data_IF_949801368728
#
_entry.id   IF_949801368728
#
_cell.length_a   1.000
_cell.length_b   1.000
_cell.length_c   1.000
_cell.angle_alpha   90.00
_cell.angle_beta   90.00
_cell.angle_gamma   90.00
#
_symmetry.space_group_name_H-M   'P 1'
#
loop_
_entity.id
_entity.type
_entity.pdbx_description
1 polymer ?
#
# COMPACT_ATOMS: atom_id res chain seq x y z
N UNK A 1 -12.96 3.92 36.09
CA UNK A 1 -13.45 2.79 35.47
C UNK A 1 -12.93 1.99 34.33
N UNK A 2 -13.19 2.98 33.22
CA UNK A 2 -12.73 2.46 31.92
C UNK A 2 -11.44 2.90 31.70
N UNK A 3 -11.03 3.41 32.40
CA UNK A 3 -9.32 3.84 32.10
C UNK A 3 -8.25 2.88 31.38
N UNK A 4 -8.67 1.28 32.09
CA UNK A 4 -8.01 0.38 31.44
C UNK A 4 -8.25 0.21 30.18
N UNK A 5 -10.17 -0.24 30.05
CA UNK A 5 -10.05 -0.42 28.41
C UNK A 5 -9.47 0.44 27.60
N UNK A 6 -9.72 1.61 27.65
CA UNK A 6 -9.30 2.98 26.66
C UNK A 6 -7.78 2.75 26.16
N UNK A 7 -6.84 2.55 27.66
CA UNK A 7 -5.52 1.63 27.36
C UNK A 7 -5.53 0.59 26.32
N UNK A 8 -6.59 0.23 26.55
CA UNK A 8 -6.00 -1.81 25.63
C UNK A 8 -6.55 -0.96 24.35
N UNK A 9 -7.76 -0.37 24.33
CA UNK A 9 -8.18 -0.60 23.06
C UNK A 9 -7.39 1.20 22.41
N UNK A 10 -6.48 1.91 22.58
CA UNK A 10 -5.24 2.53 21.97
C UNK A 10 -3.96 1.22 21.76
N UNK A 11 -3.68 0.81 22.66
CA UNK A 11 -2.62 0.03 22.33
C UNK A 11 -3.01 -0.93 21.56
N UNK A 12 -3.96 -1.73 21.24
CA UNK A 12 -4.46 -2.33 20.02
C UNK A 12 -4.63 -1.63 18.52
N UNK A 13 -5.25 -0.76 18.82
CA UNK A 13 -5.61 0.17 17.52
C UNK A 13 -4.19 1.16 17.07
N UNK A 14 -2.93 1.45 17.87
CA UNK A 14 -1.48 1.47 17.77
C UNK A 14 -0.93 0.70 17.11
N UNK A 15 -1.01 -1.07 17.86
CA UNK A 15 -0.55 -2.31 17.06
C UNK A 15 -0.95 -2.77 15.66
N UNK A 16 -2.55 -2.26 15.47
CA UNK A 16 -2.72 -3.27 14.10
C UNK A 16 -2.83 -2.03 12.83
N UNK A 17 -2.61 -0.67 13.27
CA UNK A 17 -2.03 0.28 12.30
C UNK A 17 -0.84 0.47 12.33
N UNK A 18 -0.09 0.47 13.31
CA UNK A 18 1.79 0.37 13.07
C UNK A 18 2.55 -0.69 12.99
N UNK A 19 2.11 -1.95 13.30
CA UNK A 19 2.63 -3.12 13.40
C UNK A 19 3.71 -3.40 12.44
N UNK A 20 3.77 -2.83 10.89
CA UNK A 20 4.56 -3.13 9.76
C UNK A 20 5.21 -2.19 10.39
N UNK A 21 5.55 -1.11 10.56
CA UNK A 21 6.73 0.22 11.14
C UNK A 21 6.69 -0.40 12.17
N UNK A 22 6.59 -1.04 13.29
CA UNK A 22 7.38 -1.63 14.64
C UNK A 22 8.13 -2.56 14.25
N UNK A 23 7.68 -3.71 13.23
CA UNK A 23 8.46 -4.39 12.85
C UNK A 23 9.50 -3.78 12.12
N UNK A 24 9.73 -2.89 11.84
CA UNK A 24 10.94 -2.04 10.64
C UNK A 24 11.70 -1.94 11.72
N UNK A 25 11.58 -0.68 12.54
CA UNK A 25 11.99 -0.36 13.35
C UNK A 25 12.95 -1.12 14.52
N UNK A 26 12.02 -2.29 15.02
CA UNK A 26 12.55 -3.61 15.53
C UNK A 26 14.03 -4.19 15.02
N UNK A 27 13.70 -4.20 13.91
CA UNK A 27 14.98 -4.85 12.89
C UNK A 27 16.09 -3.45 12.78
N UNK A 28 15.71 -2.56 12.28
CA UNK A 28 16.66 -1.71 12.35
C UNK A 28 17.23 -1.57 14.07
N UNK A 29 16.49 -1.46 15.15
CA UNK A 29 17.46 -1.24 16.83
C UNK A 29 17.95 -2.51 16.49
N UNK A 30 17.80 -3.59 16.06
CA UNK A 30 18.53 -4.87 16.42
C UNK A 30 19.74 -5.13 15.20
N UNK A 31 19.53 -4.54 14.03
CA UNK A 31 20.57 -4.31 12.93
C UNK A 31 21.87 -3.43 13.94
N UNK A 32 21.57 -2.32 14.38
CA UNK A 32 22.23 -1.56 15.27
C UNK A 32 22.81 -2.06 16.45
N UNK A 33 22.12 -2.52 17.28
CA UNK A 33 22.74 -3.34 18.09
C UNK A 33 23.83 -4.44 17.75
N UNK A 34 23.91 -4.86 16.65
CA UNK A 34 24.51 -6.06 16.23
C UNK A 34 26.00 -5.49 15.74
N UNK A 35 25.75 -3.96 14.53
CA UNK A 35 26.70 -3.38 14.67
C UNK A 35 27.61 -2.66 15.75
N UNK A 36 26.97 -2.45 16.70
CA UNK A 36 28.05 -2.37 18.29
C UNK A 36 28.44 -3.38 18.45
N UNK A 37 28.08 -4.35 18.73
CA UNK A 37 29.02 -5.83 19.34
C UNK A 37 29.82 -6.23 18.46
N UNK A 38 29.57 -6.19 17.18
CA UNK A 38 30.68 -6.54 15.88
C UNK A 38 31.44 -5.60 15.77
N UNK A 39 31.32 -4.30 16.28
CA UNK A 39 32.85 -3.10 16.08
C UNK A 39 33.28 -3.27 17.82
N UNK A 40 32.65 -3.85 18.76
CA UNK A 40 33.26 -3.84 20.11
C UNK A 40 34.40 -4.86 19.97
N UNK A 41 34.07 -6.15 19.42
CA UNK A 41 34.82 -7.55 19.37
C UNK A 41 35.83 -6.90 18.28
N UNK A 42 35.93 -6.30 17.49
CA UNK A 42 36.41 -6.04 16.64
C UNK A 42 37.79 -4.76 16.68
N UNK A 43 37.34 -3.98 17.64
CA UNK A 43 38.31 -3.13 18.38
C UNK A 43 39.16 -3.81 19.58
N UNK A 44 38.42 -5.15 20.46
CA UNK A 44 39.19 -5.93 20.85
C UNK A 44 40.30 -6.15 20.35
N UNK A 45 39.99 -7.16 19.56
CA UNK A 45 41.01 -7.77 18.64
C UNK A 45 42.17 -6.73 17.87
N UNK A 46 41.81 -5.38 17.56
CA UNK A 46 42.91 -4.97 17.30
C UNK A 46 43.46 -3.83 18.20
N UNK A 47 43.12 -3.59 19.70
CA UNK A 47 43.86 -3.04 20.76
C UNK A 47 44.64 -4.08 21.22
N UNK A 48 44.66 -5.67 21.03
CA UNK A 48 45.43 -6.50 21.41
C UNK A 48 47.05 -6.95 20.43
N UNK A 49 46.58 -6.01 19.73
CA UNK A 49 47.73 -6.60 18.34
C UNK A 49 48.31 -5.04 18.06
N UNK A 50 48.09 -3.96 18.74
CA UNK A 50 48.71 -2.86 19.02
C UNK A 50 48.88 -1.95 17.32
N UNK A 51 48.11 -2.55 16.49
CA UNK A 51 47.35 -1.70 15.47
C UNK A 51 46.58 -0.81 15.11
N UNK A 52 47.11 0.93 15.75
CA UNK A 52 46.19 1.94 15.92
C UNK A 52 45.53 2.19 14.73
N UNK A 53 46.36 1.86 13.58
CA UNK A 53 46.03 2.56 12.32
C UNK A 53 44.75 1.57 11.57
N UNK A 54 44.79 0.61 12.20
CA UNK A 54 43.78 -0.04 12.01
C UNK A 54 42.49 0.06 12.44
N UNK A 55 42.29 1.22 13.57
CA UNK A 55 41.58 1.04 14.40
C UNK A 55 40.70 1.94 13.61
N UNK A 56 41.34 3.06 13.30
CA UNK A 56 40.95 4.11 12.48
C UNK A 56 39.74 3.92 11.29
N UNK A 57 40.54 2.68 10.35
CA UNK A 57 39.64 2.14 9.41
C UNK A 57 38.39 1.28 9.91
N UNK A 58 38.41 1.00 11.05
CA UNK A 58 37.36 -0.05 11.79
C UNK A 58 35.95 1.28 12.34
N UNK A 59 36.48 2.18 12.33
CA UNK A 59 35.84 3.69 12.77
C UNK A 59 34.91 4.10 11.47
N UNK A 60 35.41 4.34 10.69
CA UNK A 60 34.96 4.33 9.50
C UNK A 60 33.96 3.60 8.83
N UNK A 61 34.25 2.30 9.46
CA UNK A 61 33.38 1.46 8.51
C UNK A 61 32.00 1.18 9.32
N UNK A 62 32.57 1.40 10.32
CA UNK A 62 30.93 1.56 11.49
C UNK A 62 30.22 2.59 10.84
N UNK A 63 30.63 3.84 10.75
CA UNK A 63 30.08 5.04 10.52
C UNK A 63 29.46 4.64 8.89
N UNK A 64 30.12 3.84 8.11
CA UNK A 64 29.78 3.62 6.74
C UNK A 64 28.39 2.67 6.78
N UNK A 65 28.55 1.85 7.76
CA UNK A 65 27.57 0.59 8.11
C UNK A 65 26.28 1.02 8.74
N UNK A 66 26.30 2.25 9.36
CA UNK A 66 25.08 3.18 10.28
C UNK A 66 25.00 3.99 9.19
N UNK A 67 25.16 4.34 8.10
CA UNK A 67 24.85 5.05 6.79
C UNK A 67 23.60 3.85 5.96
N UNK A 68 24.31 3.31 5.79
CA UNK A 68 23.50 1.83 4.91
C UNK A 68 22.56 1.81 5.58
N UNK A 69 22.30 1.05 7.08
CA UNK A 69 21.29 1.05 7.82
C UNK A 69 19.64 2.30 7.74
N UNK A 70 20.48 2.85 7.71
CA UNK A 70 19.54 4.52 8.04
C UNK A 70 18.90 4.97 6.24
N UNK A 71 19.95 4.76 5.62
CA UNK A 71 19.37 4.56 4.45
C UNK A 71 18.07 3.53 3.77
N UNK A 72 18.42 1.94 4.19
CA UNK A 72 17.79 1.27 4.03
C UNK A 72 16.13 1.24 4.93
N UNK A 73 16.31 1.85 6.02
CA UNK A 73 15.34 2.19 6.60
C UNK A 73 14.76 3.24 5.91
N UNK A 74 15.14 4.15 5.44
CA UNK A 74 14.32 5.89 5.19
C UNK A 74 13.33 4.99 3.97
N UNK A 75 14.05 4.41 2.85
CA UNK A 75 13.87 3.90 2.03
C UNK A 75 13.07 2.77 1.64
N UNK A 76 12.90 1.68 2.89
CA UNK A 76 11.65 0.85 3.25
C UNK A 76 10.48 2.25 3.90
N UNK A 77 10.30 3.12 4.19
CA UNK A 77 9.38 3.76 4.87
C UNK A 77 8.86 4.37 4.19
N UNK A 78 9.50 5.15 3.09
CA UNK A 78 8.95 5.63 1.85
C UNK A 78 8.54 4.47 0.51
N UNK A 79 8.75 3.51 0.75
CA UNK A 79 8.16 2.29 0.23
C UNK A 79 7.23 1.97 0.57
N UNK A 80 6.67 1.63 1.53
CA UNK A 80 5.06 1.33 2.31
C UNK A 80 4.35 2.10 2.09
N UNK A 81 4.55 4.03 2.59
CA UNK A 81 3.73 5.11 2.01
C UNK A 81 3.36 5.38 0.78
N UNK A 82 4.14 4.70 -0.09
CA UNK A 82 3.21 4.53 -1.28
C UNK A 82 2.41 3.83 -1.64
N UNK A 83 2.52 2.50 -1.01
CA UNK A 83 1.75 1.21 -1.18
C UNK A 83 0.20 1.22 -0.51
N UNK A 84 0.53 2.35 0.35
CA UNK A 84 -0.69 3.02 1.08
C UNK A 84 -1.76 4.07 0.19
N UNK A 85 -1.27 4.21 -0.68
CA UNK A 85 -2.30 4.88 -1.65
C UNK A 85 -3.51 4.41 -1.24
N UNK A 86 -4.51 4.63 -1.21
CA UNK A 86 -6.00 4.21 -1.80
C UNK A 86 -5.63 3.13 -3.04
N UNK A 87 -5.93 2.12 -3.26
CA UNK A 87 -6.42 1.71 -4.06
C UNK A 87 -7.51 2.44 -4.86
N UNK A 88 -7.47 3.33 -5.92
CA UNK A 88 -8.41 4.21 -6.83
C UNK A 88 -9.20 3.06 -7.01
N UNK A 89 -10.25 2.81 -5.83
CA UNK A 89 -11.21 1.99 -6.59
C UNK A 89 -12.12 2.24 -8.02
N UNK A 90 -11.39 3.65 -8.67
CA UNK A 90 -12.43 3.55 -10.27
C UNK A 90 -11.45 3.11 -11.48
N UNK A 91 -10.60 2.05 -11.39
CA UNK A 91 -10.27 1.45 -11.99
C UNK A 91 -10.75 -0.15 -12.68
N UNK A 92 -11.90 -0.84 -11.67
CA UNK A 92 -12.53 -2.25 -11.42
C UNK A 92 -13.96 -1.71 -12.48
N UNK A 93 -14.09 -0.55 -12.63
CA UNK A 93 -15.34 -0.07 -12.96
C UNK A 93 -15.51 0.08 -14.45
N UNK A 94 -14.13 0.12 -15.21
CA UNK A 94 -14.20 -0.01 -16.72
C UNK A 94 -13.49 -0.97 -17.50
N UNK A 95 -13.06 -2.16 -16.81
CA UNK A 95 -12.86 -3.66 -16.87
C UNK A 95 -13.89 -4.09 -17.79
N UNK A 96 -15.03 -4.07 -17.31
CA UNK A 96 -16.47 -5.21 -17.68
C UNK A 96 -17.03 -4.53 -18.40
N UNK A 97 -17.01 -3.30 -18.65
CA UNK A 97 -17.98 -2.39 -20.07
C UNK A 97 -16.80 -2.77 -21.58
N UNK A 98 -15.97 -3.12 -21.42
CA UNK A 98 -15.53 -3.57 -23.15
C UNK A 98 -15.21 -4.78 -23.14
N UNK A 99 -16.08 -5.79 -22.73
CA UNK A 99 -16.09 -6.91 -22.85
C UNK A 99 -17.67 -7.79 -23.51
N UNK A 100 -19.03 -6.41 -23.57
CA UNK A 100 -20.09 -6.81 -24.02
C UNK A 100 -20.71 -6.37 -25.43
N UNK A 101 -19.38 -5.68 -26.06
CA UNK A 101 -19.48 -4.49 -27.30
C UNK A 101 -19.43 -5.59 -28.31
N UNK A 102 -19.35 -7.00 -28.73
CA UNK A 102 -19.31 -7.63 -29.41
C UNK A 102 -20.52 -8.65 -29.42
N UNK A 103 -21.74 -8.34 -29.68
CA UNK A 103 -22.83 -9.03 -30.24
C UNK A 103 -23.80 -7.79 -30.79
N UNK A 104 -24.17 -8.17 -32.42
CA UNK A 104 -25.43 -7.89 -32.90
C UNK A 104 -26.36 -6.39 -32.81
N UNK A 105 -26.17 -5.67 -33.63
CA UNK A 105 -26.99 -5.43 -35.11
C UNK A 105 -27.71 -4.14 -34.94
N UNK A 106 -27.61 -2.78 -35.09
CA UNK A 106 -29.06 -2.07 -35.98
C UNK A 106 -29.67 -1.57 -35.28
N UNK A 107 -29.61 0.03 -34.75
CA UNK A 107 -29.97 0.83 -35.65
C UNK A 107 -29.41 2.46 -35.43
N UNK A 108 -29.93 3.46 -36.30
CA UNK A 108 -29.89 4.26 -36.56
C UNK A 108 -29.04 5.60 -36.02
N UNK A 109 -27.49 6.07 -35.77
CA UNK A 109 -27.37 6.88 -35.82
C UNK A 109 -27.86 8.26 -36.48
N UNK A 110 -28.42 8.96 -35.17
CA UNK A 110 -28.50 10.66 -35.58
C UNK A 110 -28.40 11.74 -34.47
N UNK A 111 -26.56 11.76 -35.01
CA UNK A 111 -26.49 13.43 -34.59
C UNK A 111 -27.48 14.30 -34.76
N UNK A 112 -27.69 15.24 -33.96
CA UNK A 112 -27.83 16.58 -33.82
C UNK A 112 -28.17 17.22 -32.52
N UNK A 113 -26.96 18.47 -32.62
CA UNK A 113 -26.77 19.65 -31.53
C UNK A 113 -26.58 20.09 -30.92
N UNK A 114 -26.00 20.55 -30.11
CA UNK A 114 -26.04 22.12 -28.65
C UNK A 114 -27.42 21.82 -28.02
N UNK A 115 -28.08 21.65 -27.32
CA UNK A 115 -28.08 22.41 -26.11
C UNK A 115 -28.76 21.90 -24.97
N UNK A 116 -28.51 21.84 -24.05
CA UNK A 116 -28.35 21.57 -22.81
C UNK A 116 -28.47 20.21 -22.85
N UNK A 117 -27.53 19.37 -22.15
CA UNK A 117 -27.24 17.84 -21.92
C UNK A 117 -28.24 17.51 -20.88
N UNK A 118 -29.57 16.96 -21.15
CA UNK A 118 -30.39 16.67 -20.21
C UNK A 118 -29.62 15.08 -19.47
N UNK A 119 -30.21 15.32 -18.73
CA UNK A 119 -28.99 14.12 -17.75
C UNK A 119 -30.05 12.60 -17.56
N UNK A 120 -31.26 12.93 -18.13
CA UNK A 120 -32.37 11.99 -18.08
C UNK A 120 -32.41 11.03 -19.90
N UNK A 121 -31.46 11.74 -20.84
CA UNK A 121 -31.64 11.37 -22.20
C UNK A 121 -31.55 10.08 -22.62
N UNK A 122 -30.51 9.56 -21.44
CA UNK A 122 -30.19 8.11 -21.89
C UNK A 122 -31.20 7.37 -21.37
N UNK A 123 -32.17 7.36 -20.24
CA UNK A 123 -33.48 7.29 -19.67
C UNK A 123 -34.95 6.73 -20.67
N UNK A 124 -34.69 8.00 -21.34
CA UNK A 124 -36.23 8.21 -22.37
C UNK A 124 -36.35 6.90 -23.24
N UNK A 125 -34.69 6.86 -23.65
CA UNK A 125 -34.64 5.86 -25.05
C UNK A 125 -34.89 4.27 -24.56
N UNK A 126 -35.03 4.03 -23.16
CA UNK A 126 -34.92 2.37 -22.88
C UNK A 126 -36.44 2.13 -22.77
N UNK A 127 -36.51 1.29 -23.88
CA UNK A 127 -37.42 0.45 -23.94
C UNK A 127 -38.07 0.13 -22.61
N UNK A 128 -37.75 -0.44 -21.50
CA UNK A 128 -37.61 -0.81 -20.06
C UNK A 128 -36.80 -0.84 -19.18
N UNK A 129 -37.06 0.28 -18.05
CA UNK A 129 -36.23 0.70 -16.99
C UNK A 129 -35.93 -0.64 -16.10
N UNK A 130 -34.91 -1.21 -16.13
CA UNK A 130 -35.00 -2.28 -15.17
C UNK A 130 -34.29 -1.59 -14.05
N UNK A 131 -34.37 -2.43 -12.91
CA UNK A 131 -33.43 -2.21 -11.34
C UNK A 131 -32.05 -2.87 -11.49
N UNK A 132 -31.22 -2.93 -10.76
CA UNK A 132 -30.12 -3.44 -10.90
C UNK A 132 -30.42 -4.82 -9.71
N UNK A 133 -31.49 -4.48 -8.87
CA UNK A 133 -31.75 -5.86 -8.16
C UNK A 133 -33.09 -6.86 -9.34
N UNK A 134 -33.24 -6.25 -10.36
CA UNK A 134 -34.22 -7.13 -11.29
C UNK A 134 -33.52 -7.80 -11.99
N UNK A 135 -32.27 -7.41 -12.45
CA UNK A 135 -30.89 -7.83 -13.39
C UNK A 135 -30.20 -9.12 -12.63
N UNK A 136 -29.94 -8.94 -11.24
CA UNK A 136 -29.92 -9.90 -10.58
C UNK A 136 -30.56 -11.24 -10.15
N UNK A 137 -32.00 -10.77 -9.86
CA UNK A 137 -33.05 -11.55 -9.83
C UNK A 137 -33.20 -12.73 -11.47
N UNK A 138 -33.07 -12.21 -12.36
CA UNK A 138 -32.89 -12.69 -13.83
C UNK A 138 -32.12 -13.57 -13.72
N UNK A 139 -30.52 -13.23 -13.41
CA UNK A 139 -29.41 -14.37 -13.52
C UNK A 139 -29.70 -14.88 -12.83
N UNK A 140 -30.26 -15.11 -11.41
CA UNK A 140 -30.74 -16.46 -10.68
C UNK A 140 -31.49 -17.27 -10.92
N UNK A 141 -32.66 -17.04 -12.10
CA UNK A 141 -33.95 -17.78 -12.18
C UNK A 141 -33.15 -18.72 -13.79
N UNK A 142 -31.99 -17.78 -14.74
CA UNK A 142 -31.29 -18.78 -15.55
C UNK A 142 -30.68 -19.43 -15.39
N UNK A 143 -30.41 -20.05 -14.17
CA UNK A 143 -29.07 -20.98 -13.72
C UNK A 143 -29.74 -21.92 -13.32
N UNK A 144 -30.84 -21.76 -13.26
CA UNK A 144 -31.68 -23.23 -12.56
C UNK A 144 -32.32 -23.99 -13.87
#
# INVERSE_FOLDING_TARGET
>A
MFSPLIRLGLLASFWLKYKSNIIKTLFAVLALAIVHYVYQDVVELFSLNQQQNNLMYALIAKWLVILIIIVVYVFSLKSTARNNQPLNVKKTAKATTNKVANSTTSSKQTQQDSESVDPFEQLRHKDKLRSRSDLMLEKKRSQK
#
